data_IF_061165231638
#
_entry.id   IF_061165231638
#
_cell.length_a   1.000
_cell.length_b   1.000
_cell.length_c   1.000
_cell.angle_alpha   90.00
_cell.angle_beta   90.00
_cell.angle_gamma   90.00
#
_symmetry.space_group_name_H-M   'P 1'
#
loop_
_entity.id
_entity.type
_entity.pdbx_description
1 polymer ?
#
# COMPACT_ATOMS: atom_id res chain seq x y z
N UNK A 1 -39.75 6.27 1.13
CA UNK A 1 -38.78 4.87 1.23
C UNK A 1 -37.97 5.76 2.31
N UNK A 2 -38.20 5.38 3.63
CA UNK A 2 -36.97 5.72 4.69
C UNK A 2 -35.63 4.74 4.82
N UNK A 3 -35.88 3.46 4.29
CA UNK A 3 -35.16 2.57 4.39
C UNK A 3 -33.75 2.63 3.01
N UNK A 4 -33.98 2.71 1.79
CA UNK A 4 -33.08 3.55 1.24
C UNK A 4 -32.68 4.59 1.47
N UNK A 5 -32.89 5.18 2.21
CA UNK A 5 -32.14 6.62 2.73
C UNK A 5 -31.36 6.17 3.51
N UNK A 6 -31.48 5.02 5.00
CA UNK A 6 -30.77 4.73 5.45
C UNK A 6 -29.44 3.75 5.05
N UNK A 7 -29.63 3.19 3.79
CA UNK A 7 -29.04 2.17 3.11
C UNK A 7 -27.66 2.81 2.44
N UNK A 8 -28.48 4.36 1.67
CA UNK A 8 -27.38 5.40 0.86
C UNK A 8 -26.21 6.20 2.13
N UNK A 9 -27.26 6.17 2.96
CA UNK A 9 -26.28 6.67 4.29
C UNK A 9 -25.26 5.97 4.63
N UNK A 10 -25.61 4.74 4.90
CA UNK A 10 -24.33 3.45 5.35
C UNK A 10 -23.54 3.60 4.70
N UNK A 11 -23.89 3.31 3.25
CA UNK A 11 -23.11 2.55 2.06
C UNK A 11 -21.65 4.10 2.00
N UNK A 12 -22.57 5.57 2.38
CA UNK A 12 -21.43 6.88 2.51
C UNK A 12 -20.46 6.66 3.60
N UNK A 13 -21.30 6.27 4.36
CA UNK A 13 -20.32 5.96 5.78
C UNK A 13 -19.15 5.16 5.44
N UNK A 14 -19.61 3.88 5.12
CA UNK A 14 -19.07 3.17 4.70
C UNK A 14 -17.43 3.29 3.80
N UNK A 15 -17.60 3.96 2.84
CA UNK A 15 -17.01 4.96 2.06
C UNK A 15 -16.33 5.70 2.39
N UNK A 16 -16.29 6.69 3.59
CA UNK A 16 -16.00 8.00 4.06
C UNK A 16 -14.57 7.14 5.05
N UNK A 17 -15.25 6.09 5.85
CA UNK A 17 -14.02 4.97 6.75
C UNK A 17 -13.12 4.43 5.49
N UNK A 18 -13.42 4.17 4.42
CA UNK A 18 -12.43 3.30 3.90
C UNK A 18 -11.43 4.70 3.26
N UNK A 19 -11.88 5.49 2.81
CA UNK A 19 -11.17 6.89 2.19
C UNK A 19 -9.76 6.97 3.57
N UNK A 20 -11.02 7.31 4.78
CA UNK A 20 -9.86 7.51 5.98
C UNK A 20 -8.69 6.65 5.75
N UNK A 21 -9.13 5.45 6.02
CA UNK A 21 -7.72 4.27 6.23
C UNK A 21 -7.22 4.04 5.39
N UNK A 22 -7.32 4.51 3.89
CA UNK A 22 -6.52 5.04 2.77
C UNK A 22 -5.33 6.16 3.29
N UNK A 23 -5.97 7.15 3.56
CA UNK A 23 -5.34 8.18 3.96
C UNK A 23 -4.14 7.96 5.15
N UNK A 24 -4.72 7.71 6.13
CA UNK A 24 -4.09 6.62 7.08
C UNK A 24 -3.03 5.94 7.18
N UNK A 25 -2.80 4.96 6.22
CA UNK A 25 -2.02 3.79 5.47
C UNK A 25 -1.28 4.32 4.71
N UNK A 26 -0.69 6.20 4.41
CA UNK A 26 0.11 6.28 3.72
C UNK A 26 1.11 7.52 4.71
N UNK A 27 0.39 7.82 5.86
CA UNK A 27 1.23 8.51 6.98
C UNK A 27 2.55 7.33 7.86
N UNK A 28 3.68 7.88 7.84
CA UNK A 28 4.54 7.83 8.27
C UNK A 28 4.25 7.84 9.74
N UNK A 29 4.17 7.30 10.38
CA UNK A 29 3.87 6.52 11.80
C UNK A 29 4.99 6.45 13.22
N UNK A 30 6.33 6.55 12.34
CA UNK A 30 7.50 5.81 13.17
C UNK A 30 7.60 4.55 13.14
N UNK A 31 6.42 3.73 12.42
CA UNK A 31 6.81 2.05 12.72
C UNK A 31 6.99 1.89 11.07
N UNK A 32 7.98 0.97 10.43
CA UNK A 32 7.82 0.06 9.68
C UNK A 32 6.43 -0.23 9.34
N UNK A 33 5.84 0.02 8.37
CA UNK A 33 4.97 -0.58 7.59
C UNK A 33 4.67 -0.89 5.99
N UNK A 34 5.01 -2.33 5.42
CA UNK A 34 4.82 -2.38 4.30
C UNK A 34 4.09 -1.06 3.23
N UNK A 35 2.69 -1.00 3.52
CA UNK A 35 2.17 -0.20 2.97
C UNK A 35 2.53 1.16 2.36
N UNK A 36 3.38 1.29 3.10
CA UNK A 36 4.41 2.86 2.16
C UNK A 36 5.28 2.36 1.41
N UNK A 37 5.63 1.31 1.07
CA UNK A 37 6.98 1.11 -0.16
C UNK A 37 5.81 0.04 -1.46
N UNK A 38 4.77 -0.65 -0.68
CA UNK A 38 3.95 -1.37 -1.60
C UNK A 38 3.43 -0.55 -2.99
N UNK A 39 3.20 0.49 -3.03
CA UNK A 39 2.96 1.47 -4.11
C UNK A 39 3.52 2.13 -4.66
N UNK A 40 4.80 2.13 -4.69
CA UNK A 40 6.00 2.95 -5.41
C UNK A 40 6.22 2.25 -6.73
N UNK A 41 6.32 2.99 -7.61
CA UNK A 41 6.56 2.54 -9.03
C UNK A 41 7.84 2.47 -9.00
N UNK A 42 8.31 1.13 -9.67
CA UNK A 42 9.84 1.06 -9.94
C UNK A 42 9.89 1.27 -11.18
N UNK A 43 10.47 1.08 -12.14
CA UNK A 43 10.50 1.46 -13.74
C UNK A 43 11.43 0.24 -14.19
N UNK A 44 10.25 -1.04 -14.53
CA UNK A 44 10.89 -2.07 -14.95
C UNK A 44 10.87 -2.38 -16.38
N UNK A 45 12.22 -2.38 -16.80
CA UNK A 45 12.21 -2.28 -18.39
C UNK A 45 11.62 -1.35 -19.05
N UNK A 46 11.16 -0.26 -18.32
CA UNK A 46 10.71 0.92 -18.97
C UNK A 46 9.30 1.14 -18.90
N UNK A 47 8.81 0.19 -18.12
CA UNK A 47 7.31 0.30 -17.64
C UNK A 47 7.16 0.16 -16.08
N UNK A 48 6.56 1.43 -15.79
CA UNK A 48 6.26 1.42 -14.06
C UNK A 48 5.46 0.76 -13.67
N UNK A 49 5.98 -0.05 -12.59
CA UNK A 49 5.14 -1.20 -12.14
C UNK A 49 5.67 -1.10 -10.47
N UNK A 50 4.33 -1.62 -9.78
CA UNK A 50 4.27 -1.57 -8.24
C UNK A 50 5.64 -2.35 -7.62
N UNK A 51 6.08 -1.98 -6.91
CA UNK A 51 7.32 -2.91 -6.11
C UNK A 51 6.79 -3.95 -5.53
N UNK A 52 5.59 -3.90 -5.12
CA UNK A 52 4.80 -5.25 -4.46
C UNK A 52 4.84 -6.57 -5.95
N UNK A 53 4.80 -6.21 -7.18
CA UNK A 53 5.27 -7.18 -8.29
C UNK A 53 6.47 -7.95 -8.53
N UNK A 54 7.75 -6.74 -8.13
CA UNK A 54 8.74 -7.59 -8.07
C UNK A 54 9.62 -8.06 -7.10
N UNK A 55 8.77 -7.79 -6.07
CA UNK A 55 9.54 -8.10 -4.67
C UNK A 55 8.44 -8.21 -3.12
N UNK A 56 8.89 -9.04 -2.51
CA UNK A 56 8.05 -10.06 -1.27
C UNK A 56 8.75 -8.25 -0.32
N UNK A 57 7.88 -7.90 0.48
CA UNK A 57 8.09 -6.98 1.44
C UNK A 57 7.71 -7.44 2.93
N UNK A 58 8.44 -7.08 3.81
CA UNK A 58 8.29 -7.83 5.65
C UNK A 58 8.91 -6.55 6.50
N UNK A 59 8.03 -6.68 7.51
CA UNK A 59 8.68 -5.83 8.41
C UNK A 59 9.24 -7.24 9.76
N UNK A 60 10.48 -7.34 9.51
CA UNK A 60 11.04 -8.18 10.54
C UNK A 60 11.28 -7.50 11.83
N UNK A 61 11.55 -6.47 11.95
CA UNK A 61 10.80 -5.76 13.65
C UNK A 61 10.38 -4.17 13.12
N UNK A 62 9.98 -3.14 14.09
CA UNK A 62 9.29 -1.86 13.88
C UNK A 62 10.12 -0.87 13.33
N UNK A 63 10.97 -1.09 12.83
CA UNK A 63 11.94 -0.08 12.61
C UNK A 63 12.66 -0.22 10.82
N UNK A 64 12.71 -1.35 10.92
CA UNK A 64 13.13 -2.38 9.60
C UNK A 64 12.12 -2.41 8.57
N UNK A 65 12.23 -1.89 6.96
CA UNK A 65 11.63 -2.93 6.36
C UNK A 65 12.45 -3.60 5.43
N UNK A 66 12.25 -5.04 5.00
CA UNK A 66 12.45 -5.58 3.98
C UNK A 66 12.18 -6.05 3.08
N UNK A 67 12.83 -5.65 2.07
CA UNK A 67 12.25 -5.87 0.54
C UNK A 67 12.72 -7.24 -0.43
N UNK A 68 12.33 -8.22 -0.33
CA UNK A 68 13.02 -9.38 -0.94
C UNK A 68 12.58 -9.65 -2.65
N UNK A 69 13.31 -8.69 -3.43
CA UNK A 69 13.05 -8.83 -4.76
C UNK A 69 13.06 -10.61 -5.46
N UNK A 70 11.87 -10.90 -5.80
CA UNK A 70 12.08 -11.74 -6.95
C UNK A 70 13.65 -12.35 -7.59
N UNK A 71 14.02 -11.22 -8.41
CA UNK A 71 15.24 -11.79 -9.09
C UNK A 71 16.45 -10.67 -8.59
N UNK A 72 17.37 -11.37 -8.77
CA UNK A 72 18.94 -10.26 -8.04
C UNK A 72 19.04 -9.11 -9.04
N UNK A 73 18.36 -9.52 -10.21
CA UNK A 73 18.73 -8.35 -11.10
C UNK A 73 18.25 -7.18 -10.87
N UNK A 74 16.64 -7.27 -10.58
CA UNK A 74 15.75 -5.70 -9.96
C UNK A 74 16.55 -5.60 -9.07
N UNK A 75 17.40 -5.40 -8.08
CA UNK A 75 18.28 -4.96 -7.15
C UNK A 75 18.22 -3.69 -7.38
N UNK A 76 18.93 -3.17 -8.36
CA UNK A 76 19.75 -1.99 -9.27
C UNK A 76 18.23 -0.93 -9.35
N UNK A 77 17.19 -1.70 -9.43
CA UNK A 77 15.97 -1.22 -10.28
C UNK A 77 15.51 -0.55 -8.97
N UNK A 78 15.17 -1.27 -8.11
CA UNK A 78 14.59 -1.01 -6.65
C UNK A 78 15.61 -0.57 -5.72
N UNK A 79 17.02 -0.22 -5.57
CA UNK A 79 17.59 0.74 -4.63
C UNK A 79 17.00 2.53 -4.72
#
# INVERSE_FOLDING_TARGET
>A
MIKDVLNDADDRMHKTIEALRHDLMSIRTGRASPALVEHLKVEYYGVPTPLMQLATISVPDAQTLAIRPYAANDIPTIE
#
